data_IF_053337848325
#
_entry.id   IF_053337848325
#
_cell.length_a   1.000
_cell.length_b   1.000
_cell.length_c   1.000
_cell.angle_alpha   90.00
_cell.angle_beta   90.00
_cell.angle_gamma   90.00
#
_symmetry.space_group_name_H-M   'P 1'
#
loop_
_entity.id
_entity.type
_entity.pdbx_description
1 polymer ?
#
# COMPACT_ATOMS: atom_id res chain seq x y z
N UNK A 1 -7.83 -0.84 12.23
CA UNK A 1 -7.94 0.27 11.26
C UNK A 1 -9.22 -1.03 9.53
N UNK A 2 -8.18 -2.02 9.14
CA UNK A 2 -8.04 -3.30 8.14
C UNK A 2 -9.74 -3.62 8.60
N UNK A 3 -9.91 -4.33 9.78
CA UNK A 3 -11.09 -4.77 10.65
C UNK A 3 -12.06 -3.88 10.41
N UNK A 4 -11.96 -2.34 11.19
CA UNK A 4 -13.02 -1.43 11.33
C UNK A 4 -13.73 -0.95 10.00
N UNK A 5 -12.45 -0.76 8.92
CA UNK A 5 -13.27 -0.44 7.92
C UNK A 5 -13.77 -1.22 6.66
N UNK A 6 -13.69 -2.52 6.97
CA UNK A 6 -14.41 -3.53 5.99
C UNK A 6 -15.52 -3.12 5.54
N UNK A 7 -15.94 -2.81 6.66
CA UNK A 7 -17.53 -2.42 6.26
C UNK A 7 -18.04 -1.44 5.24
N UNK A 8 -17.14 -0.70 5.12
CA UNK A 8 -17.31 0.69 3.94
C UNK A 8 -16.82 -0.04 2.41
N UNK A 9 -15.90 -1.35 2.72
CA UNK A 9 -15.24 -1.50 1.47
C UNK A 9 -16.28 -2.22 0.74
N UNK A 10 -16.31 -1.64 -0.54
CA UNK A 10 -16.93 -2.20 -1.76
C UNK A 10 -16.27 -2.99 -2.28
N UNK A 11 -17.37 -4.56 -2.82
CA UNK A 11 -16.82 -5.87 -3.74
C UNK A 11 -15.58 -5.80 -3.95
N UNK A 12 -14.73 -6.85 -4.61
CA UNK A 12 -13.96 -7.04 -5.31
C UNK A 12 -14.69 -7.31 -7.03
N UNK A 13 -14.65 -6.15 -8.05
CA UNK A 13 -14.90 -7.30 -8.93
C UNK A 13 -13.89 -8.36 -9.82
N UNK A 14 -14.27 -8.73 -10.46
CA UNK A 14 -13.43 -10.05 -11.28
C UNK A 14 -11.99 -9.30 -12.10
N UNK A 15 -12.21 -7.91 -12.58
CA UNK A 15 -11.05 -7.56 -13.15
C UNK A 15 -10.16 -7.12 -11.90
N UNK A 16 -10.36 -6.36 -10.78
CA UNK A 16 -9.38 -6.43 -9.55
C UNK A 16 -8.82 -7.31 -9.05
N UNK A 17 -9.84 -8.56 -8.48
CA UNK A 17 -9.47 -9.74 -8.14
C UNK A 17 -7.84 -10.44 -9.21
N UNK A 18 -8.20 -10.63 -10.48
CA UNK A 18 -7.44 -10.74 -12.01
C UNK A 18 -6.13 -9.79 -11.49
N UNK A 19 -6.25 -8.86 -11.25
CA UNK A 19 -5.19 -7.76 -11.45
C UNK A 19 -3.78 -8.45 -10.37
N UNK A 20 -4.67 -8.94 -8.73
CA UNK A 20 -4.04 -9.47 -7.22
C UNK A 20 -3.61 -10.65 -7.92
N UNK A 21 -3.42 -11.51 -9.23
CA UNK A 21 -2.67 -12.83 -9.36
C UNK A 21 -3.11 -14.00 -8.40
N UNK A 22 -3.88 -13.93 -8.23
CA UNK A 22 -4.70 -14.65 -6.85
C UNK A 22 -3.61 -16.11 -7.31
N UNK A 23 -3.07 -16.56 -8.52
CA UNK A 23 -2.46 -18.31 -8.62
C UNK A 23 -1.26 -17.70 -8.50
N UNK A 24 -0.38 -16.78 -8.13
CA UNK A 24 0.80 -16.28 -7.47
C UNK A 24 0.67 -16.26 -6.17
N UNK A 25 -0.24 -16.46 -5.07
CA UNK A 25 -0.45 -16.04 -3.94
C UNK A 25 -0.68 -16.90 -3.67
N UNK A 26 -0.14 -16.94 -2.67
CA UNK A 26 0.31 -18.26 -1.27
C UNK A 26 -1.52 -18.45 -0.57
N UNK A 27 -1.63 -19.80 -0.08
CA UNK A 27 -2.42 -20.17 0.65
C UNK A 27 -3.62 -19.35 1.75
N UNK A 28 -2.63 -18.62 2.13
CA UNK A 28 -2.65 -17.32 3.30
C UNK A 28 -3.37 -16.24 2.46
N UNK A 29 -2.58 -16.05 1.50
CA UNK A 29 -2.47 -14.21 0.60
C UNK A 29 -4.04 -14.53 0.03
N UNK A 30 -4.22 -15.28 -0.55
CA UNK A 30 -5.77 -16.10 -1.00
C UNK A 30 -6.76 -15.54 -0.36
N UNK A 31 -6.74 -16.32 0.99
CA UNK A 31 -7.63 -16.05 2.10
C UNK A 31 -7.74 -14.94 2.84
N UNK A 32 -6.69 -13.85 2.70
CA UNK A 32 -6.68 -12.37 3.20
C UNK A 32 -7.27 -11.77 1.88
N UNK A 33 -6.86 -12.15 0.30
CA UNK A 33 -7.80 -11.18 -0.34
C UNK A 33 -9.64 -11.58 -0.22
N UNK A 34 -9.37 -12.92 -0.39
CA UNK A 34 -11.01 -13.12 -0.41
C UNK A 34 -12.03 -12.05 0.86
N UNK A 35 -11.34 -12.03 1.95
CA UNK A 35 -12.05 -11.72 3.38
C UNK A 35 -11.95 -10.44 3.47
N UNK A 36 -10.38 -9.91 3.16
CA UNK A 36 -10.23 -8.09 3.50
C UNK A 36 -10.28 -7.31 1.81
N UNK A 37 -9.86 -8.02 1.15
CA UNK A 37 -10.37 -7.74 -0.48
C UNK A 37 -8.59 -7.17 -0.54
N UNK A 38 -7.40 -7.61 0.14
CA UNK A 38 -6.42 -7.10 -0.51
C UNK A 38 -5.04 -8.41 0.28
N UNK A 39 -3.99 -8.91 -0.46
CA UNK A 39 -3.87 -10.04 -0.05
C UNK A 39 -2.57 -9.83 1.11
N UNK A 40 -2.07 -8.91 1.40
CA UNK A 40 -0.81 -7.98 1.98
C UNK A 40 -1.19 -6.82 3.64
N UNK A 41 -2.03 -7.86 4.35
CA UNK A 41 -2.85 -7.40 5.44
C UNK A 41 -2.39 -8.50 6.94
N UNK A 42 -3.05 -7.77 7.75
CA UNK A 42 -2.44 -8.35 8.87
C UNK A 42 -1.24 -9.05 8.88
N UNK A 43 -0.99 -10.38 9.26
CA UNK A 43 0.24 -11.01 9.23
C UNK A 43 1.06 -11.20 8.08
N UNK A 44 0.88 -10.83 6.67
CA UNK A 44 1.32 -10.50 5.77
C UNK A 44 1.97 -9.15 5.44
N UNK A 45 0.99 -8.41 6.13
CA UNK A 45 1.68 -6.67 6.00
C UNK A 45 3.12 -6.29 6.48
N UNK A 46 3.32 -5.65 5.70
CA UNK A 46 4.71 -5.13 5.70
C UNK A 46 5.15 -3.85 5.62
N UNK A 47 5.14 -3.21 6.52
CA UNK A 47 5.24 -1.29 6.20
C UNK A 47 6.93 -1.46 5.41
N UNK A 48 6.56 -0.38 4.37
CA UNK A 48 7.36 -0.07 3.56
C UNK A 48 6.49 1.56 2.68
N UNK A 49 7.63 2.11 1.99
CA UNK A 49 7.48 3.47 1.26
C UNK A 49 7.62 3.20 -0.03
N UNK A 50 7.12 2.94 -1.20
CA UNK A 50 7.20 2.54 -2.06
C UNK A 50 7.99 4.12 -2.99
N UNK A 51 8.93 4.05 -3.38
CA UNK A 51 9.90 4.90 -3.93
C UNK A 51 9.92 4.60 -5.28
N UNK A 52 9.65 3.97 -6.47
CA UNK A 52 9.38 3.29 -7.79
C UNK A 52 8.43 2.45 -7.92
N UNK A 53 8.14 2.24 -9.53
CA UNK A 53 7.10 1.31 -10.02
C UNK A 53 8.41 -0.14 -9.93
N UNK A 54 7.30 -0.74 -10.78
CA UNK A 54 8.50 -1.98 -11.37
C UNK A 54 9.81 -1.63 -12.10
N UNK A 55 11.29 -2.18 -11.94
CA UNK A 55 12.03 -1.65 -12.23
C UNK A 55 13.06 -2.86 -13.18
N UNK A 56 13.48 -2.91 -14.10
CA UNK A 56 14.31 -3.69 -15.05
C UNK A 56 15.60 -4.15 -13.94
N UNK A 57 15.87 -5.35 -13.91
CA UNK A 57 17.01 -5.74 -13.27
C UNK A 57 18.78 -4.79 -12.90
N UNK A 58 18.98 -4.45 -14.10
CA UNK A 58 19.75 -3.99 -15.05
C UNK A 58 19.31 -2.30 -14.38
N UNK A 59 18.46 -1.65 -14.18
CA UNK A 59 18.24 0.11 -13.69
C UNK A 59 17.98 -0.24 -12.33
N UNK A 60 18.01 -1.07 -11.44
CA UNK A 60 17.46 -1.43 -10.16
C UNK A 60 18.45 -0.99 -9.20
N UNK A 61 19.95 -1.48 -9.60
CA UNK A 61 21.07 -1.37 -9.22
C UNK A 61 21.35 0.42 -9.12
N UNK A 62 21.82 0.73 -10.41
CA UNK A 62 21.84 2.15 -10.28
C UNK A 62 20.80 3.03 -9.60
N UNK A 63 20.04 2.60 -9.73
CA UNK A 63 18.61 3.94 -9.22
C UNK A 63 18.51 3.67 -7.58
N UNK A 64 18.80 2.57 -7.27
CA UNK A 64 19.16 2.16 -6.11
C UNK A 64 20.07 2.74 -5.46
N UNK A 65 21.50 3.14 -5.38
CA UNK A 65 22.92 4.15 -4.96
C UNK A 65 21.86 5.65 -5.57
N UNK A 66 21.71 6.10 -6.25
CA UNK A 66 21.25 7.29 -6.43
C UNK A 66 20.48 8.08 -5.39
N UNK A 67 19.07 6.73 -4.93
CA UNK A 67 17.98 6.93 -4.12
C UNK A 67 18.99 7.14 -2.73
N UNK A 68 20.25 6.54 -2.37
CA UNK A 68 20.77 6.09 -0.89
C UNK A 68 21.48 7.40 -0.87
N UNK A 69 22.04 8.02 -2.24
CA UNK A 69 22.83 9.06 -1.84
C UNK A 69 21.74 10.68 -1.64
N UNK A 70 20.58 10.33 -2.04
CA UNK A 70 19.26 11.45 -1.73
C UNK A 70 18.70 11.57 -0.65
N UNK A 71 18.60 10.41 -0.09
CA UNK A 71 17.85 9.71 1.17
C UNK A 71 18.62 10.03 2.36
N UNK A 72 18.27 11.30 3.16
CA UNK A 72 19.16 11.57 4.61
C UNK A 72 19.09 10.35 5.24
N UNK A 73 20.45 9.93 5.83
CA UNK A 73 20.05 9.13 7.09
C UNK A 73 18.96 9.04 7.80
N UNK A 74 18.64 10.50 8.36
CA UNK A 74 17.75 10.84 9.33
C UNK A 74 16.07 10.04 8.72
N UNK A 75 15.74 9.98 7.54
CA UNK A 75 14.38 9.40 6.85
C UNK A 75 14.49 7.66 7.17
N UNK A 76 15.65 6.86 7.33
CA UNK A 76 16.00 5.67 7.71
C UNK A 76 15.76 5.27 8.56
N UNK A 77 15.64 6.29 9.80
CA UNK A 77 15.25 6.43 11.21
C UNK A 77 13.69 5.72 11.21
N UNK A 78 13.38 6.12 13.62
CA UNK A 78 12.44 5.36 13.06
C UNK A 78 11.25 6.41 12.95
N UNK A 79 10.16 5.73 12.33
CA UNK A 79 9.19 6.40 11.83
C UNK A 79 8.15 6.68 12.63
N UNK A 80 7.44 7.83 13.05
CA UNK A 80 5.80 7.80 13.79
C UNK A 80 5.23 8.28 13.23
N UNK A 81 3.68 7.34 13.16
CA UNK A 81 2.26 7.70 12.86
C UNK A 81 1.66 8.01 13.63
N UNK A 82 1.41 9.49 13.52
CA UNK A 82 0.27 10.09 14.01
C UNK A 82 -0.58 10.66 13.66
N UNK A 83 -1.19 10.62 11.99
CA UNK A 83 -2.31 10.87 11.81
C UNK A 83 -2.78 9.39 10.51
N UNK A 84 -4.29 10.16 10.16
CA UNK A 84 -4.74 8.86 9.21
C UNK A 84 -5.27 10.01 8.29
N UNK A 85 -4.88 9.25 7.09
CA UNK A 85 -5.68 10.71 5.90
C UNK A 85 -6.75 10.09 5.19
N UNK A 86 -7.80 10.47 4.60
CA UNK A 86 -8.59 10.14 3.87
C UNK A 86 -8.60 11.28 2.43
N UNK A 87 -8.22 10.18 1.46
CA UNK A 87 -7.86 10.96 0.03
C UNK A 87 -9.18 10.26 -0.40
N UNK A 88 -9.91 11.41 -1.98
CA UNK A 88 -10.81 10.55 -2.51
C UNK A 88 -10.43 10.62 -3.77
N UNK A 89 -10.62 9.58 -4.69
CA UNK A 89 -10.78 9.33 -6.35
C UNK A 89 -12.17 9.95 -6.66
N UNK A 90 -11.98 10.78 -7.41
CA UNK A 90 -13.44 11.42 -7.89
C UNK A 90 -13.89 10.34 -9.13
N UNK A 91 -13.08 10.17 -10.09
CA UNK A 91 -13.55 9.42 -11.40
C UNK A 91 -12.02 8.40 -11.22
N UNK A 92 -12.72 6.67 -11.58
CA UNK A 92 -11.47 5.78 -11.72
C UNK A 92 -10.22 7.05 -12.90
N UNK A 93 -9.17 6.72 -12.04
CA UNK A 93 -8.08 7.10 -12.80
C UNK A 93 -7.31 8.47 -12.30
N UNK A 94 -8.59 9.45 -11.84
CA UNK A 94 -8.18 10.58 -11.39
C UNK A 94 -6.86 10.54 -10.17
N UNK A 95 -6.61 11.86 -10.11
CA UNK A 95 -5.23 12.18 -8.70
C UNK A 95 -6.07 11.64 -7.54
N UNK A 96 -5.54 11.39 -6.40
CA UNK A 96 -6.30 10.87 -5.26
C UNK A 96 -6.03 12.31 -4.60
N UNK A 97 -7.17 13.01 -3.92
CA UNK A 97 -7.21 13.83 -3.41
C UNK A 97 -7.07 14.26 -1.87
N UNK A 98 -6.30 14.91 -0.96
CA UNK A 98 -6.46 14.80 0.61
C UNK A 98 -7.48 15.58 0.33
N UNK A 99 -8.70 14.82 1.50
CA UNK A 99 -9.72 15.67 1.99
C UNK A 99 -9.89 15.94 3.35
N UNK A 100 -9.39 14.69 3.94
CA UNK A 100 -9.51 14.93 5.64
C UNK A 100 -8.18 14.64 6.48
N UNK A 101 -7.59 15.17 7.63
CA UNK A 101 -6.72 14.50 8.65
C UNK A 101 -7.28 14.17 9.67
N UNK A 102 -6.75 13.04 10.24
CA UNK A 102 -7.53 12.73 11.76
C UNK A 102 -6.28 12.49 12.71
N UNK A 103 -5.69 13.63 13.42
CA UNK A 103 -4.67 13.32 14.37
C UNK A 103 -5.03 11.94 15.11
N UNK A 104 -4.05 11.10 15.72
CA UNK A 104 -4.26 10.20 16.55
C UNK A 104 -4.59 11.13 17.90
N UNK A 105 -5.59 10.89 18.78
CA UNK A 105 -5.39 11.88 19.96
C UNK A 105 -4.76 11.17 21.21
N UNK A 106 -4.52 12.13 21.79
CA UNK A 106 -3.27 11.73 23.04
C UNK A 106 -4.72 12.18 23.91
#
# INVERSE_FOLDING_TARGET
VVHEFNQFRAPLTATEIEHRKPSELTRQQRGLLETWGYPYVMGEFFFHMTLTGKLNPENAMPLQKEIENQISPSVLGDVSIDEICVFVEQNPGDDLVLTERFKFGG
#
